data_IF_539052317661
#
_entry.id   IF_539052317661
#
_cell.length_a   1.000
_cell.length_b   1.000
_cell.length_c   1.000
_cell.angle_alpha   90.00
_cell.angle_beta   90.00
_cell.angle_gamma   90.00
#
_symmetry.space_group_name_H-M   'P 1'
#
loop_
_entity.id
_entity.type
_entity.pdbx_description
1 polymer ?
#
# COMPACT_ATOMS: atom_id res chain seq x y z
N UNK A 1 -8.73 1.38 -33.23
CA UNK A 1 -9.93 2.00 -31.99
C UNK A 1 -8.45 1.41 -30.90
N UNK A 2 -9.01 2.06 -29.74
CA UNK A 2 -8.14 2.17 -28.22
C UNK A 2 -9.19 1.08 -27.89
N UNK A 3 -8.33 0.25 -27.25
CA UNK A 3 -9.07 -0.61 -26.11
C UNK A 3 -9.69 -0.03 -24.83
N UNK A 4 -10.74 0.08 -24.42
CA UNK A 4 -10.98 0.46 -23.18
C UNK A 4 -10.34 -0.07 -22.36
N UNK A 5 -9.92 1.03 -20.95
CA UNK A 5 -9.67 0.46 -20.07
C UNK A 5 -10.10 -0.41 -19.26
N UNK A 6 -9.21 -0.69 -17.66
CA UNK A 6 -10.46 -1.54 -16.68
C UNK A 6 -11.91 -0.21 -16.55
N UNK A 7 -13.30 -0.66 -16.19
CA UNK A 7 -14.29 0.43 -15.70
C UNK A 7 -14.22 0.93 -14.64
N UNK A 8 -14.19 1.93 -14.36
CA UNK A 8 -14.52 2.74 -12.86
C UNK A 8 -15.54 2.12 -12.34
N UNK A 9 -15.60 1.90 -10.76
CA UNK A 9 -16.41 1.08 -9.91
C UNK A 9 -16.55 2.41 -8.71
N UNK A 10 -17.69 2.75 -8.47
CA UNK A 10 -18.16 3.37 -6.91
C UNK A 10 -17.82 2.12 -5.60
N UNK A 11 -17.15 3.18 -5.02
CA UNK A 11 -16.77 2.68 -3.72
C UNK A 11 -17.94 2.53 -2.71
N UNK A 12 -18.16 1.34 -2.10
CA UNK A 12 -19.55 1.25 -1.31
C UNK A 12 -19.02 0.61 0.13
N UNK A 13 -19.08 0.90 1.02
CA UNK A 13 -19.07 0.79 2.65
C UNK A 13 -19.64 0.55 3.33
N UNK A 14 -19.66 -0.19 4.23
CA UNK A 14 -21.09 -0.51 5.54
C UNK A 14 -20.23 -0.75 6.25
N UNK A 15 -20.93 -1.22 7.90
CA UNK A 15 -20.43 -1.69 9.20
C UNK A 15 -19.83 -2.85 9.42
N UNK A 16 -19.85 -3.76 8.15
CA UNK A 16 -18.79 -4.80 7.99
C UNK A 16 -18.28 -5.24 6.73
N UNK A 17 -17.86 -4.10 6.20
CA UNK A 17 -17.00 -4.13 5.33
C UNK A 17 -15.42 -3.62 6.01
N UNK A 18 -14.84 -5.23 5.86
CA UNK A 18 -13.29 -4.96 6.21
C UNK A 18 -12.40 -3.80 5.79
N UNK A 19 -10.97 -3.60 6.23
CA UNK A 19 -10.05 -2.93 5.48
C UNK A 19 -9.69 -3.38 4.09
N UNK A 20 -9.45 -4.65 4.32
CA UNK A 20 -9.00 -5.43 2.92
C UNK A 20 -10.05 -4.80 1.73
N UNK A 21 -11.14 -5.26 1.95
CA UNK A 21 -12.69 -5.10 1.24
C UNK A 21 -12.24 -3.16 0.37
N UNK A 22 -12.17 -2.85 1.45
CA UNK A 22 -12.07 -1.13 1.38
C UNK A 22 -10.52 -1.07 0.14
N UNK A 23 -9.58 -1.19 0.41
CA UNK A 23 -8.88 -1.53 -0.56
C UNK A 23 -8.65 -2.45 -1.77
N UNK A 24 -9.37 -3.30 -1.83
CA UNK A 24 -10.15 -3.70 -3.19
C UNK A 24 -10.98 -2.36 -3.65
N UNK A 25 -12.22 -2.22 -3.18
CA UNK A 25 -12.63 -1.23 -3.71
C UNK A 25 -12.01 -0.38 -4.62
N UNK A 26 -11.46 0.56 -3.29
CA UNK A 26 -10.01 1.94 -4.30
C UNK A 26 -9.47 1.04 -5.46
N UNK A 27 -9.08 0.02 -5.41
CA UNK A 27 -8.17 -0.05 -6.30
C UNK A 27 -8.80 -0.06 -7.92
N UNK A 28 -10.17 -0.15 -7.66
CA UNK A 28 -11.16 0.28 -9.22
C UNK A 28 -11.79 1.24 -9.28
N UNK A 29 -11.50 1.98 -8.40
CA UNK A 29 -12.61 3.62 -8.14
C UNK A 29 -11.92 4.63 -8.96
N UNK A 30 -11.00 4.06 -10.33
CA UNK A 30 -10.68 5.12 -11.33
C UNK A 30 -9.81 6.03 -11.87
N UNK A 31 -8.84 5.88 -10.59
CA UNK A 31 -6.92 6.52 -10.89
C UNK A 31 -7.00 7.15 -9.52
N UNK A 32 -6.47 8.29 -9.92
CA UNK A 32 -5.45 9.54 -8.76
C UNK A 32 -5.09 8.39 -7.87
N UNK A 33 -4.59 9.09 -6.56
CA UNK A 33 -3.81 8.32 -5.19
C UNK A 33 -4.65 7.38 -4.72
N UNK A 34 -5.93 7.23 -4.77
CA UNK A 34 -6.71 6.22 -4.28
C UNK A 34 -6.26 4.70 -5.07
N UNK A 35 -5.76 5.01 -6.27
CA UNK A 35 -5.59 3.23 -7.01
C UNK A 35 -3.88 3.57 -6.79
N UNK A 36 -3.18 4.30 -6.68
CA UNK A 36 -1.67 4.72 -6.30
C UNK A 36 -1.39 4.28 -4.66
N UNK A 37 -2.47 4.52 -3.80
CA UNK A 37 -2.48 3.88 -2.42
C UNK A 37 -2.32 2.21 -2.26
N UNK A 38 -3.43 1.80 -3.13
CA UNK A 38 -4.05 0.11 -3.15
C UNK A 38 -2.70 -0.25 -3.77
N UNK A 39 -2.26 0.16 -5.39
CA UNK A 39 -0.96 -0.20 -6.05
C UNK A 39 0.41 -0.36 -4.98
N UNK A 40 0.47 0.94 -3.96
CA UNK A 40 1.81 0.89 -3.28
C UNK A 40 1.83 -0.16 -1.74
N UNK A 41 0.12 -0.55 -1.36
CA UNK A 41 0.31 -1.63 -0.17
C UNK A 41 0.33 -3.02 -1.04
N UNK A 42 -0.14 -3.18 -2.47
CA UNK A 42 0.03 -4.44 -2.68
C UNK A 42 1.07 -4.73 -3.38
N UNK A 43 1.94 -3.64 -3.82
CA UNK A 43 3.98 -4.14 -4.08
C UNK A 43 4.73 -4.01 -3.02
N UNK A 44 4.53 -3.13 -1.43
CA UNK A 44 4.82 -3.19 -0.17
C UNK A 44 4.67 -4.79 0.25
N UNK A 45 3.46 -5.63 0.35
CA UNK A 45 3.28 -6.93 0.55
C UNK A 45 3.83 -8.22 0.24
N UNK A 46 3.71 -7.64 -1.26
CA UNK A 46 4.00 -8.48 -2.33
C UNK A 46 5.82 -8.56 -1.95
N UNK A 47 6.26 -7.67 -1.89
CA UNK A 47 8.11 -7.25 -1.64
C UNK A 47 8.27 -7.74 -0.24
N UNK A 48 7.75 -7.93 0.84
CA UNK A 48 7.46 -8.52 2.28
C UNK A 48 7.48 -9.59 2.06
N UNK A 49 6.68 -10.11 1.34
CA UNK A 49 6.40 -11.94 1.17
C UNK A 49 7.70 -12.38 0.27
N UNK A 50 8.13 -11.97 -0.29
CA UNK A 50 9.25 -12.52 -1.92
C UNK A 50 10.16 -12.40 -0.74
N UNK A 51 10.83 -13.52 -0.67
CA UNK A 51 12.42 -13.81 0.16
C UNK A 51 13.43 -13.73 -0.58
N UNK A 52 13.06 -13.57 -2.22
CA UNK A 52 14.30 -13.79 -3.10
C UNK A 52 14.89 -11.73 -3.51
N UNK A 53 13.39 -11.05 -2.67
CA UNK A 53 13.75 -9.26 -2.75
C UNK A 53 14.90 -9.13 -2.21
N UNK A 54 15.40 -8.20 -2.68
CA UNK A 54 16.43 -7.07 -1.46
C UNK A 54 15.58 -5.85 -1.51
N UNK A 55 15.37 -5.47 -0.20
CA UNK A 55 14.50 -4.78 0.53
C UNK A 55 15.00 -3.48 1.03
N UNK A 56 14.98 -2.36 0.20
CA UNK A 56 15.52 -0.92 0.67
C UNK A 56 14.54 -0.01 1.44
N UNK A 57 14.71 0.46 2.56
CA UNK A 57 13.97 1.50 2.74
C UNK A 57 14.47 2.97 3.08
N UNK A 58 13.91 3.95 2.29
CA UNK A 58 14.58 5.64 2.49
C UNK A 58 13.18 6.27 2.62
N UNK A 59 13.59 7.19 3.52
CA UNK A 59 12.86 8.38 4.02
C UNK A 59 13.56 9.49 4.17
N UNK A 60 12.89 10.78 4.18
CA UNK A 60 13.69 11.48 5.15
C UNK A 60 13.79 12.12 6.59
N UNK A 61 14.81 12.49 6.86
CA UNK A 61 14.48 12.73 8.70
C UNK A 61 13.38 13.19 9.39
N UNK A 62 12.89 14.12 8.80
CA UNK A 62 11.61 14.74 9.39
C UNK A 62 10.54 14.02 9.80
N UNK A 63 10.34 12.48 8.94
CA UNK A 63 9.06 11.66 9.28
C UNK A 63 9.74 11.30 10.53
N UNK A 64 10.77 10.99 11.24
CA UNK A 64 11.37 10.31 12.12
C UNK A 64 11.08 11.00 13.67
N UNK A 65 11.07 12.79 13.28
CA UNK A 65 10.25 13.27 14.38
C UNK A 65 8.63 13.28 14.51
N UNK A 66 7.96 12.50 13.97
CA UNK A 66 6.67 11.88 14.12
C UNK A 66 6.35 10.73 14.92
N UNK A 67 5.09 10.44 14.91
CA UNK A 67 4.74 9.16 15.32
C UNK A 67 4.64 7.80 14.16
N UNK A 68 5.27 8.47 13.00
CA UNK A 68 5.76 7.48 12.09
C UNK A 68 6.72 6.91 12.27
N UNK A 69 7.97 6.97 12.94
CA UNK A 69 8.68 6.34 13.76
C UNK A 69 8.19 5.32 14.47
N UNK A 70 7.39 5.40 14.63
CA UNK A 70 6.66 4.14 15.52
C UNK A 70 6.62 2.71 14.34
N UNK A 71 5.71 3.17 13.14
CA UNK A 71 6.13 1.97 12.03
C UNK A 71 7.37 1.72 11.76
N UNK A 72 8.34 2.85 11.52
CA UNK A 72 9.46 2.59 11.16
C UNK A 72 10.19 1.93 11.79
N UNK A 73 10.31 1.89 13.49
CA UNK A 73 10.84 1.21 14.31
C UNK A 73 10.38 -0.67 13.90
N UNK A 74 8.94 -0.71 14.12
CA UNK A 74 8.08 -2.12 13.97
C UNK A 74 8.48 -2.89 12.78
N UNK A 75 8.85 -2.09 11.53
CA UNK A 75 9.31 -2.66 10.00
C UNK A 75 10.64 -3.15 10.11
N UNK A 76 11.57 -2.11 11.31
CA UNK A 76 13.21 -2.95 11.18
C UNK A 76 12.92 -4.37 12.31
N UNK A 77 12.52 -3.70 13.44
CA UNK A 77 12.51 -4.89 14.25
C UNK A 77 11.73 -6.15 13.69
N UNK A 78 11.06 -6.07 12.69
CA UNK A 78 10.41 -7.47 12.32
C UNK A 78 11.28 -8.09 10.86
N UNK A 79 12.21 -7.28 10.67
CA UNK A 79 13.06 -7.54 9.21
C UNK A 79 12.28 -7.57 7.65
N UNK A 80 11.36 -6.88 7.86
CA UNK A 80 10.55 -6.36 6.61
C UNK A 80 11.59 -5.73 5.55
N UNK A 81 12.40 -5.29 6.14
CA UNK A 81 13.96 -4.78 5.12
C UNK A 81 15.25 -4.95 5.66
N UNK A 82 16.06 -5.09 4.74
CA UNK A 82 17.61 -5.51 4.13
C UNK A 82 17.92 -4.54 5.06
N UNK A 83 17.77 -3.09 4.10
CA UNK A 83 19.09 -1.69 4.12
C UNK A 83 17.83 -1.06 4.93
#
# INVERSE_FOLDING_TARGET
MIKPGRPVKDIKIDSNTTIEKIFEEISQSGGFESVNLSDGLDILTTMISDKECLKFISFVGAIVSTGLRGIIKDMIKNKWFDV
#
